data_IF_059040348868
#
_entry.id   IF_059040348868
#
_cell.length_a   1.000
_cell.length_b   1.000
_cell.length_c   1.000
_cell.angle_alpha   90.00
_cell.angle_beta   90.00
_cell.angle_gamma   90.00
#
_symmetry.space_group_name_H-M   'P 1'
#
loop_
_entity.id
_entity.type
_entity.pdbx_description
1 polymer ?
#
# COMPACT_ATOMS: atom_id res chain seq x y z
N UNK A 1 16.47 -13.49 -10.81
CA UNK A 1 17.05 -14.47 -10.14
C UNK A 1 15.90 -15.45 -10.69
N UNK A 2 16.93 -16.75 -10.38
CA UNK A 2 15.70 -18.44 -9.83
C UNK A 2 15.78 -18.70 -8.81
N UNK A 3 14.70 -18.81 -8.38
CA UNK A 3 13.84 -19.11 -7.18
C UNK A 3 12.62 -20.10 -7.22
N UNK A 4 12.86 -20.72 -5.86
CA UNK A 4 11.54 -21.63 -5.34
C UNK A 4 10.67 -21.33 -4.67
N UNK A 5 9.74 -21.35 -4.14
CA UNK A 5 8.83 -21.08 -3.58
C UNK A 5 8.02 -22.29 -2.67
N UNK A 6 7.72 -22.37 -1.61
CA UNK A 6 7.22 -23.07 -0.82
C UNK A 6 5.90 -22.95 0.08
N UNK A 7 4.37 -23.48 0.44
CA UNK A 7 4.08 -23.07 1.92
C UNK A 7 4.25 -23.82 2.66
N UNK A 8 4.50 -23.21 3.46
CA UNK A 8 4.47 -23.56 5.30
C UNK A 8 3.57 -23.14 6.14
N UNK A 9 3.63 -24.30 7.23
CA UNK A 9 2.05 -23.98 8.47
C UNK A 9 2.88 -24.55 9.42
N UNK A 10 3.11 -23.68 10.48
CA UNK A 10 3.59 -24.00 12.06
C UNK A 10 2.71 -24.42 13.28
N UNK A 11 2.56 -25.10 13.58
CA UNK A 11 2.27 -25.59 14.81
C UNK A 11 1.26 -25.11 16.04
N UNK A 12 1.64 -23.45 15.74
CA UNK A 12 1.00 -22.91 16.45
C UNK A 12 0.00 -22.02 15.32
N UNK A 13 0.04 -22.44 14.33
CA UNK A 13 -1.63 -22.68 13.15
C UNK A 13 -1.12 -21.42 12.22
N UNK A 14 -0.11 -20.34 12.60
CA UNK A 14 0.45 -19.49 11.23
C UNK A 14 0.77 -20.11 10.02
N UNK A 15 0.57 -19.68 8.80
CA UNK A 15 0.76 -20.42 7.33
C UNK A 15 1.85 -19.10 7.07
N UNK A 16 2.57 -19.64 6.10
CA UNK A 16 3.90 -18.95 5.60
C UNK A 16 4.54 -19.43 4.21
N UNK A 17 5.18 -18.37 3.36
CA UNK A 17 5.62 -18.46 2.02
C UNK A 17 7.05 -19.06 2.86
N UNK A 18 8.00 -19.56 2.29
CA UNK A 18 9.41 -19.64 1.85
C UNK A 18 9.92 -19.94 0.38
N UNK A 19 10.85 -18.38 0.54
CA UNK A 19 11.28 -17.91 -1.18
C UNK A 19 12.44 -18.10 -0.65
N UNK A 20 12.94 -19.85 -1.80
CA UNK A 20 14.41 -19.83 -1.83
C UNK A 20 15.06 -18.97 -3.00
N UNK A 21 16.01 -18.22 -2.55
CA UNK A 21 16.51 -17.18 -3.76
C UNK A 21 18.40 -17.70 -3.51
N UNK A 22 18.82 -18.96 -4.56
CA UNK A 22 20.06 -19.21 -4.10
C UNK A 22 21.38 -18.20 -4.57
N UNK A 23 22.15 -18.23 -3.56
CA UNK A 23 23.23 -16.89 -4.10
C UNK A 23 23.01 -15.32 -3.32
N UNK A 24 22.28 -15.19 -2.77
CA UNK A 24 22.19 -14.03 -1.73
C UNK A 24 22.61 -14.29 -0.34
N UNK A 25 22.92 -13.20 0.22
CA UNK A 25 24.03 -13.00 1.25
C UNK A 25 22.56 -12.41 2.14
N UNK A 26 21.58 -12.09 1.52
CA UNK A 26 20.38 -11.05 2.36
C UNK A 26 19.19 -12.05 2.87
N UNK A 27 19.00 -11.76 4.21
CA UNK A 27 17.75 -12.62 3.90
C UNK A 27 16.53 -11.30 4.84
N UNK A 28 15.40 -11.90 4.16
CA UNK A 28 14.05 -10.72 4.54
C UNK A 28 12.87 -11.54 5.45
N UNK A 29 12.61 -10.93 6.52
CA UNK A 29 11.52 -11.75 7.28
C UNK A 29 10.33 -11.06 7.08
N UNK A 30 9.28 -10.87 7.34
CA UNK A 30 7.99 -10.29 6.79
C UNK A 30 6.57 -11.16 7.99
N UNK A 31 6.36 -11.07 8.78
CA UNK A 31 5.07 -11.54 9.61
C UNK A 31 3.83 -10.21 9.77
N UNK A 32 3.02 -10.53 9.31
CA UNK A 32 1.85 -9.99 8.87
C UNK A 32 1.03 -10.66 9.94
N UNK A 33 -0.23 -9.95 10.81
CA UNK A 33 -1.28 -9.89 11.61
C UNK A 33 -2.47 -9.38 10.55
N UNK A 34 -3.86 -9.79 10.71
CA UNK A 34 -4.74 -8.86 10.55
C UNK A 34 -4.93 -7.95 11.40
N UNK A 35 -4.63 -7.00 11.80
CA UNK A 35 -4.85 -5.99 13.24
C UNK A 35 -4.93 -4.56 12.58
N UNK A 36 -5.17 -4.00 11.60
CA UNK A 36 -5.50 -3.21 10.41
C UNK A 36 -6.52 -1.98 11.44
N UNK A 37 -6.46 -1.00 10.58
CA UNK A 37 -7.96 0.32 11.19
C UNK A 37 -9.38 -0.59 10.57
N UNK A 38 -9.40 -1.11 10.15
CA UNK A 38 -10.50 -1.38 9.63
C UNK A 38 -11.55 -2.71 10.33
N UNK A 39 -10.37 -3.61 10.69
CA UNK A 39 -10.61 -4.32 12.35
C UNK A 39 -10.91 -3.79 13.30
N UNK A 40 -10.26 -2.44 13.20
CA UNK A 40 -11.11 -2.07 14.82
C UNK A 40 -11.92 -1.39 15.41
N UNK A 41 -12.11 -0.07 16.05
CA UNK A 41 -13.43 0.75 16.67
C UNK A 41 -12.71 1.90 16.55
N UNK A 42 -13.72 2.24 15.63
CA UNK A 42 -13.45 3.62 14.52
C UNK A 42 -13.06 4.72 15.90
N UNK A 43 -13.77 4.67 16.85
CA UNK A 43 -13.62 5.63 17.75
C UNK A 43 -12.02 5.62 18.16
N UNK A 44 -11.80 4.91 18.13
CA UNK A 44 -9.89 4.69 18.56
C UNK A 44 -9.31 3.81 17.45
N UNK A 45 -9.35 4.72 16.46
CA UNK A 45 -8.90 4.34 14.83
C UNK A 45 -7.91 4.60 15.28
N UNK A 46 -6.84 4.74 15.87
CA UNK A 46 -5.42 5.31 15.96
C UNK A 46 -4.68 3.75 17.25
N UNK A 47 -5.48 2.94 17.51
CA UNK A 47 -5.06 2.01 18.31
C UNK A 47 -4.33 1.19 17.78
N UNK A 48 -4.65 0.47 16.22
CA UNK A 48 -3.46 -0.36 15.86
C UNK A 48 -2.20 0.00 15.39
N UNK A 49 -1.95 1.91 15.13
CA UNK A 49 -0.99 2.54 14.75
C UNK A 49 -0.20 2.69 16.43
N UNK A 50 -0.66 2.82 17.66
CA UNK A 50 -0.13 3.03 18.89
C UNK A 50 0.39 1.91 19.10
N UNK A 51 -0.65 0.61 18.92
CA UNK A 51 0.14 -0.84 18.94
C UNK A 51 1.37 -1.28 18.38
N UNK A 52 1.42 -0.60 17.09
CA UNK A 52 2.86 -1.07 16.55
C UNK A 52 3.79 -0.29 17.38
N UNK A 53 3.99 1.17 17.60
CA UNK A 53 4.90 1.40 18.38
C UNK A 53 5.77 0.94 19.47
N UNK A 54 4.48 0.32 19.94
CA UNK A 54 4.63 -0.06 21.27
C UNK A 54 4.56 -1.74 21.61
N UNK A 55 4.94 -2.38 20.07
CA UNK A 55 5.29 -3.72 19.87
C UNK A 55 6.67 -3.71 20.02
N UNK A 56 7.35 -2.44 20.39
CA UNK A 56 9.07 -2.81 20.28
C UNK A 56 9.38 -3.06 21.95
N UNK A 57 8.51 -2.83 22.61
CA UNK A 57 8.77 -3.19 23.45
C UNK A 57 8.26 -4.26 24.44
N UNK A 58 9.19 -5.10 25.19
CA UNK A 58 8.93 -6.45 26.07
C UNK A 58 9.48 -7.42 26.80
N UNK A 59 9.38 -7.71 27.61
CA UNK A 59 9.68 -8.76 28.59
C UNK A 59 11.11 -8.96 28.58
N UNK A 60 11.84 -9.18 27.74
CA UNK A 60 13.26 -9.34 27.46
C UNK A 60 14.35 -8.19 27.12
N UNK A 61 13.65 -6.97 26.57
CA UNK A 61 13.95 -6.06 26.67
C UNK A 61 13.19 -4.98 26.65
N UNK A 62 12.75 -4.42 28.34
CA UNK A 62 12.05 -4.01 28.87
C UNK A 62 12.35 -2.72 28.96
N UNK A 63 13.58 -1.95 28.61
CA UNK A 63 13.96 -0.37 28.30
C UNK A 63 13.94 0.05 26.92
N UNK A 64 13.54 1.37 26.96
CA UNK A 64 13.26 1.79 25.85
C UNK A 64 13.83 2.16 24.70
N UNK A 65 14.09 1.47 23.61
CA UNK A 65 15.03 1.06 22.05
C UNK A 65 15.55 0.26 22.30
N UNK A 66 15.94 -0.80 23.36
CA UNK A 66 16.52 -1.56 24.11
C UNK A 66 16.54 -2.77 22.90
N UNK A 67 15.19 -3.46 22.65
CA UNK A 67 15.21 -4.18 21.34
C UNK A 67 15.54 -3.80 19.46
N UNK A 68 15.38 -2.34 19.28
CA UNK A 68 15.81 -1.93 18.11
C UNK A 68 17.53 -2.15 18.32
N UNK A 69 18.20 -1.28 19.08
CA UNK A 69 19.66 -1.53 19.42
C UNK A 69 20.16 -2.93 19.21
N UNK A 70 19.23 -4.05 19.97
CA UNK A 70 19.64 -4.97 19.51
C UNK A 70 20.07 -5.71 18.43
N UNK A 71 18.24 -5.47 17.67
CA UNK A 71 18.42 -5.99 16.50
C UNK A 71 19.49 -5.14 15.46
N UNK A 72 19.80 -3.66 15.36
CA UNK A 72 20.88 -3.00 14.24
C UNK A 72 22.18 -3.54 14.84
N UNK A 73 22.27 -3.73 15.92
CA UNK A 73 24.05 -3.80 16.58
C UNK A 73 24.95 -4.12 15.24
N UNK A 74 24.52 -6.01 14.55
CA UNK A 74 25.10 -5.93 13.76
C UNK A 74 24.71 -5.43 11.97
N UNK A 75 23.60 -4.44 12.30
CA UNK A 75 23.67 -3.94 10.37
C UNK A 75 22.09 -4.84 9.80
N UNK A 76 21.33 -5.28 10.72
CA UNK A 76 20.13 -5.70 10.51
C UNK A 76 19.18 -3.85 10.53
N UNK A 77 17.91 -4.38 10.08
CA UNK A 77 17.24 -3.52 9.56
C UNK A 77 15.81 -4.26 10.16
N UNK A 78 14.55 -3.16 10.85
CA UNK A 78 13.52 -3.87 11.34
C UNK A 78 12.74 -2.60 11.06
N UNK A 79 11.38 -2.70 10.72
CA UNK A 79 9.91 -1.59 10.38
C UNK A 79 9.05 -2.63 10.82
N UNK A 80 8.00 -1.63 10.90
CA UNK A 80 6.59 -2.02 11.05
C UNK A 80 5.57 -1.03 10.49
N UNK A 81 4.15 -2.04 9.90
CA UNK A 81 3.53 -1.01 9.04
C UNK A 81 2.31 -1.15 9.46
N UNK A 82 1.36 -0.15 10.00
CA UNK A 82 -0.04 -0.47 10.03
C UNK A 82 -0.73 0.34 8.56
N UNK A 83 -1.59 -1.08 8.22
CA UNK A 83 -2.47 -0.68 6.85
C UNK A 83 -3.88 -0.32 7.59
N UNK A 84 -4.88 -0.35 6.47
CA UNK A 84 -6.45 -0.64 6.89
C UNK A 84 -7.12 -1.89 6.85
N UNK A 85 -5.65 -3.38 6.76
CA UNK A 85 -5.70 -4.69 7.10
C UNK A 85 -5.42 -5.25 8.27
N UNK A 86 -3.66 -4.76 7.70
CA UNK A 86 -2.85 -5.15 8.83
C UNK A 86 -1.86 -5.05 9.59
N UNK A 87 -1.32 -5.19 10.66
CA UNK A 87 0.14 -4.59 11.27
C UNK A 87 1.25 -5.60 10.43
N UNK A 88 2.44 -5.31 10.24
CA UNK A 88 2.95 -6.35 9.79
C UNK A 88 4.70 -5.92 10.06
N UNK A 89 5.22 -6.52 10.04
CA UNK A 89 6.93 -7.05 11.08
C UNK A 89 7.47 -6.58 9.70
N UNK A 90 8.93 -5.86 9.45
CA UNK A 90 9.77 -6.71 8.38
C UNK A 90 10.97 -5.96 8.85
N UNK A 91 12.10 -7.42 8.45
CA UNK A 91 13.05 -7.37 9.16
C UNK A 91 13.96 -7.97 7.59
N UNK A 92 15.04 -7.21 7.48
CA UNK A 92 15.99 -7.55 6.34
C UNK A 92 17.52 -7.64 7.44
N UNK A 93 18.30 -8.57 7.02
CA UNK A 93 19.52 -8.50 7.84
C UNK A 93 20.12 -9.92 7.20
N UNK A 94 21.97 -9.78 7.42
CA UNK A 94 22.70 -10.76 6.45
C UNK A 94 22.32 -12.49 7.06
N UNK A 95 22.33 -13.28 6.20
CA UNK A 95 22.09 -14.35 6.30
C UNK A 95 22.70 -14.96 7.14
N UNK A 96 24.18 -14.67 7.80
CA UNK A 96 24.50 -15.02 9.21
C UNK A 96 24.13 -14.45 10.33
N UNK A 97 22.80 -13.71 10.24
CA UNK A 97 22.03 -12.93 11.68
C UNK A 97 21.13 -13.55 11.39
N UNK A 98 20.66 -14.40 10.71
CA UNK A 98 19.01 -14.80 10.36
C UNK A 98 18.44 -15.62 11.66
N UNK A 99 19.38 -16.31 12.13
CA UNK A 99 18.76 -16.93 13.54
C UNK A 99 18.95 -16.18 15.00
N UNK A 100 19.43 -15.20 15.08
CA UNK A 100 19.36 -14.20 16.03
C UNK A 100 18.26 -13.45 16.15
N UNK A 101 18.06 -12.94 14.63
CA UNK A 101 17.35 -11.84 14.16
C UNK A 101 15.73 -12.84 14.38
N UNK A 102 15.30 -13.98 13.67
CA UNK A 102 14.18 -14.68 13.59
C UNK A 102 13.78 -14.97 15.43
N UNK A 103 14.99 -15.35 15.84
CA UNK A 103 15.13 -15.30 17.54
C UNK A 103 14.32 -13.82 18.25
N UNK A 104 14.57 -12.75 17.42
CA UNK A 104 14.47 -11.52 18.23
C UNK A 104 12.95 -11.15 17.99
N UNK A 105 12.03 -11.23 16.41
CA UNK A 105 11.09 -11.09 16.16
C UNK A 105 10.00 -12.22 17.16
N UNK A 106 10.64 -13.12 17.13
CA UNK A 106 9.47 -14.50 18.21
C UNK A 106 9.55 -14.13 19.09
N UNK A 107 10.73 -13.27 20.16
CA UNK A 107 10.27 -12.55 21.52
C UNK A 107 9.80 -11.27 21.05
N UNK A 108 9.45 -10.50 20.20
CA UNK A 108 8.85 -9.58 19.94
C UNK A 108 7.14 -10.02 19.92
N UNK A 109 6.83 -10.90 19.06
CA UNK A 109 5.31 -11.08 18.85
C UNK A 109 5.06 -12.18 20.06
N UNK A 110 5.54 -12.24 20.80
CA UNK A 110 5.03 -13.86 22.05
C UNK A 110 5.00 -12.51 23.02
N UNK A 111 5.93 -11.67 23.63
CA UNK A 111 6.42 -11.19 25.12
C UNK A 111 6.04 -9.45 24.82
N UNK A 112 5.04 -9.11 23.74
CA UNK A 112 5.36 -7.89 24.39
C UNK A 112 4.68 -7.21 25.88
N UNK A 113 4.89 -5.82 26.01
CA UNK A 113 4.82 -5.61 27.60
C UNK A 113 4.48 -4.10 26.94
N UNK A 114 3.23 -3.71 27.87
CA UNK A 114 3.13 -1.83 27.25
C UNK A 114 2.90 -1.17 29.05
N UNK A 115 4.20 -0.88 28.66
CA UNK A 115 4.72 0.48 29.90
C UNK A 115 3.64 1.45 30.05
N UNK A 116 3.13 2.19 30.77
CA UNK A 116 2.09 3.40 30.91
C UNK A 116 3.16 4.63 30.51
N UNK A 117 4.20 4.70 31.14
CA UNK A 117 5.37 5.95 30.96
C UNK A 117 6.02 5.67 29.63
N UNK A 118 5.50 4.23 28.78
CA UNK A 118 6.03 4.65 27.32
C UNK A 118 4.98 4.86 26.25
N UNK A 119 3.88 4.26 26.95
CA UNK A 119 2.75 4.53 26.11
C UNK A 119 2.30 5.97 26.06
N UNK A 120 2.62 6.66 27.26
CA UNK A 120 2.54 8.13 26.75
C UNK A 120 3.71 8.78 26.13
N UNK A 121 4.83 8.03 25.89
CA UNK A 121 5.67 8.93 25.13
C UNK A 121 5.22 8.14 23.66
N UNK A 122 4.66 6.81 23.16
CA UNK A 122 4.47 6.33 22.07
C UNK A 122 3.75 7.46 21.34
N UNK A 123 2.48 7.59 22.24
CA UNK A 123 1.21 8.44 21.65
C UNK A 123 1.76 9.92 21.30
N UNK A 124 2.79 10.41 22.04
CA UNK A 124 3.25 11.82 21.55
C UNK A 124 3.35 12.01 20.58
N UNK A 125 4.26 10.52 20.27
CA UNK A 125 4.97 10.31 18.89
C UNK A 125 4.47 10.04 17.45
N UNK A 126 3.63 9.07 17.89
CA UNK A 126 2.02 9.18 16.77
C UNK A 126 1.25 10.53 16.16
N UNK A 127 1.11 11.41 17.66
CA UNK A 127 0.74 12.82 17.31
C UNK A 127 1.32 13.02 16.23
N UNK A 128 2.99 13.61 16.70
CA UNK A 128 3.71 14.11 15.48
C UNK A 128 3.96 13.36 14.70
N UNK A 129 3.19 12.16 14.28
CA UNK A 129 3.58 11.90 12.89
C UNK A 129 2.44 12.07 11.97
N UNK A 130 1.12 12.29 12.76
CA UNK A 130 -0.29 12.29 12.11
C UNK A 130 0.03 13.83 11.89
N UNK A 131 0.66 15.00 12.68
CA UNK A 131 0.93 16.08 12.60
C UNK A 131 1.89 16.48 11.42
N UNK A 132 2.85 15.51 10.90
CA UNK A 132 3.65 15.44 9.53
C UNK A 132 3.12 15.18 8.48
N UNK A 133 2.15 13.98 8.37
CA UNK A 133 1.25 13.99 7.59
C UNK A 133 -0.09 14.64 6.93
N UNK A 134 -0.65 15.33 8.14
CA UNK A 134 -1.33 16.85 7.65
C UNK A 134 -0.28 17.79 6.80
N UNK A 135 0.72 18.52 7.47
CA UNK A 135 1.96 19.11 6.86
C UNK A 135 2.18 18.69 5.37
N UNK A 136 1.84 17.29 5.09
CA UNK A 136 2.29 17.37 3.75
C UNK A 136 0.85 17.20 2.70
N UNK A 137 1.54 18.38 1.75
CA UNK A 137 -0.31 18.69 0.99
C UNK A 137 -0.73 17.22 0.27
N UNK A 138 0.47 16.11 -0.41
CA UNK A 138 -0.16 15.33 -1.13
C UNK A 138 -0.94 14.39 -0.15
N UNK A 139 -0.24 13.91 0.99
CA UNK A 139 -0.59 12.39 1.66
C UNK A 139 -2.00 13.38 2.46
N UNK A 140 -2.34 15.13 2.55
CA UNK A 140 -3.54 15.44 2.68
C UNK A 140 -4.63 15.58 1.97
N UNK A 141 -4.21 15.66 0.66
CA UNK A 141 -4.73 15.62 -0.90
C UNK A 141 -5.44 14.57 -0.44
N UNK A 142 -4.72 12.75 -0.60
CA UNK A 142 -5.29 11.92 -0.36
C UNK A 142 -6.00 11.38 0.37
N UNK A 143 -5.60 11.90 1.83
CA UNK A 143 -6.03 11.56 2.74
C UNK A 143 -7.72 11.92 2.70
N UNK A 144 -7.76 13.32 2.54
CA UNK A 144 -9.41 14.05 2.44
C UNK A 144 -9.83 13.46 1.25
N UNK A 145 -9.58 12.59 0.41
CA UNK A 145 -10.12 12.08 -0.76
C UNK A 145 -11.45 10.25 -0.11
N UNK A 146 -10.20 9.83 0.81
CA UNK A 146 -10.58 9.04 1.13
C UNK A 146 -11.68 9.07 3.10
N UNK A 147 -11.64 10.33 3.38
CA UNK A 147 -12.37 10.39 4.28
C UNK A 147 -13.66 10.69 4.24
N UNK A 148 -13.66 11.58 2.81
CA UNK A 148 -14.82 11.34 1.85
C UNK A 148 -15.68 10.45 1.46
N UNK A 149 -14.68 9.41 0.76
CA UNK A 149 -15.51 8.40 -0.12
C UNK A 149 -15.88 6.72 0.62
N UNK A 150 -14.67 7.28 1.87
CA UNK A 150 -14.70 6.02 2.47
C UNK A 150 -15.74 6.18 4.27
N UNK A 151 -15.58 7.39 4.61
CA UNK A 151 -16.20 7.81 5.84
C UNK A 151 -15.20 7.53 6.69
N UNK A 152 -13.55 7.39 6.68
CA UNK A 152 -12.83 7.53 7.64
C UNK A 152 -12.88 8.71 8.57
N UNK A 153 -12.04 8.50 9.76
CA UNK A 153 -12.01 10.05 10.61
C UNK A 153 -11.02 11.09 9.80
N UNK A 154 -11.02 11.95 10.00
CA UNK A 154 -10.40 13.42 9.96
C UNK A 154 -8.79 12.45 10.66
N UNK A 155 -7.51 13.65 10.11
CA UNK A 155 -6.66 13.55 10.95
C UNK A 155 -6.66 14.37 12.16
N UNK A 156 -7.31 15.29 11.90
CA UNK A 156 -7.97 16.00 13.80
C UNK A 156 -8.68 15.23 14.46
N UNK A 157 -9.74 14.54 13.85
CA UNK A 157 -10.51 13.46 14.90
C UNK A 157 -9.53 12.48 15.32
N UNK A 158 -8.80 11.83 14.38
CA UNK A 158 -7.77 10.84 14.95
C UNK A 158 -7.01 11.17 15.94
N UNK A 159 -6.45 12.25 16.19
CA UNK A 159 -5.59 12.71 17.28
C UNK A 159 -6.78 12.96 18.20
N UNK A 160 -7.47 13.70 18.45
CA UNK A 160 -8.20 13.62 19.49
C UNK A 160 -8.87 12.25 20.26
N UNK A 161 -9.01 11.43 19.59
CA UNK A 161 -9.38 10.10 19.98
C UNK A 161 -8.68 9.46 20.73
N UNK A 162 -6.99 9.84 20.32
CA UNK A 162 -6.10 9.22 20.85
C UNK A 162 -5.94 9.24 22.71
N UNK A 163 -6.22 10.80 23.10
CA UNK A 163 -6.34 10.89 24.81
C UNK A 163 -7.00 9.93 25.22
N UNK A 164 -8.06 8.99 24.53
CA UNK A 164 -9.24 8.14 25.38
C UNK A 164 -8.55 6.70 25.32
N UNK A 165 -7.71 6.28 24.67
CA UNK A 165 -6.99 5.20 24.53
C UNK A 165 -6.16 4.71 25.60
N UNK A 166 -5.95 3.37 26.00
CA UNK A 166 -5.58 3.01 27.06
C UNK A 166 -4.31 1.55 26.98
N UNK A 167 -3.60 1.67 27.50
CA UNK A 167 -2.48 0.40 27.69
C UNK A 167 -3.74 -1.17 27.76
N UNK A 168 -4.89 -1.29 28.63
CA UNK A 168 -5.64 -1.82 28.53
C UNK A 168 -6.42 -2.29 27.30
N UNK A 169 -6.01 -1.08 26.66
CA UNK A 169 -7.08 -1.08 24.80
C UNK A 169 -6.05 -1.91 24.31
N UNK A 170 -4.81 -2.03 24.14
CA UNK A 170 -3.98 -2.35 23.54
C UNK A 170 -3.78 -4.19 23.48
N UNK A 171 -3.50 -4.24 25.05
CA UNK A 171 -3.73 -5.36 25.41
C UNK A 171 -4.38 -6.49 24.83
N UNK A 172 -5.85 -5.84 25.04
CA UNK A 172 -7.19 -6.40 24.42
C UNK A 172 -7.39 -6.91 23.04
N UNK A 173 -6.30 -5.42 22.38
CA UNK A 173 -6.34 -5.45 20.67
C UNK A 173 -5.29 -6.61 20.56
N UNK A 174 -4.02 -6.65 21.22
CA UNK A 174 -2.98 -7.52 21.14
C UNK A 174 -3.78 -9.43 21.37
N UNK A 175 -4.63 -9.79 22.15
CA UNK A 175 -5.05 -10.84 22.08
C UNK A 175 -5.76 -11.18 21.71
N UNK A 176 -6.14 -10.21 20.63
CA UNK A 176 -7.47 -10.63 19.82
C UNK A 176 -6.96 -10.61 18.53
N UNK A 177 -5.80 -10.18 17.90
CA UNK A 177 -5.16 -10.03 16.91
C UNK A 177 -4.34 -10.81 16.34
N UNK A 178 -2.74 -11.14 17.82
CA UNK A 178 -1.90 -12.02 17.36
C UNK A 178 -2.05 -13.12 18.12
N UNK A 179 -2.58 -13.94 16.88
CA UNK A 179 -3.35 -15.35 17.64
C UNK A 179 -2.49 -16.01 16.28
N UNK A 180 -1.67 -16.98 16.60
CA UNK A 180 -1.55 -18.09 15.58
C UNK A 180 -1.85 -18.42 14.09
N UNK A 181 -3.64 -18.90 14.12
CA UNK A 181 -4.43 -18.76 13.16
C UNK A 181 -4.32 -17.65 11.74
N UNK A 182 -4.40 -15.99 12.70
CA UNK A 182 -3.93 -14.61 12.08
C UNK A 182 -3.02 -14.67 11.60
N UNK A 183 -1.76 -15.28 12.03
CA UNK A 183 -0.44 -14.77 11.66
C UNK A 183 -0.48 -15.40 10.44
N UNK A 184 0.24 -14.08 9.45
CA UNK A 184 1.22 -14.80 7.84
C UNK A 184 2.69 -14.55 8.18
N UNK A 185 3.54 -15.16 6.98
CA UNK A 185 4.58 -14.83 7.31
C UNK A 185 5.36 -15.41 5.84
N UNK A 186 6.47 -13.99 5.41
CA UNK A 186 6.88 -14.41 3.92
C UNK A 186 8.88 -14.66 5.06
N UNK A 187 9.23 -15.75 4.07
CA UNK A 187 10.85 -15.45 4.24
C UNK A 187 11.37 -15.53 2.65
N UNK A 188 12.27 -14.82 2.55
CA UNK A 188 13.00 -15.01 1.57
C UNK A 188 14.09 -14.95 1.90
N UNK A 189 15.33 -15.77 1.30
CA UNK A 189 16.80 -15.76 0.80
C UNK A 189 17.41 -17.03 0.55
N UNK A 190 18.38 -17.33 0.90
CA UNK A 190 19.74 -18.59 1.28
C UNK A 190 19.83 -19.15 2.46
N UNK A 191 19.25 -19.04 3.12
CA UNK A 191 19.16 -20.01 4.29
C UNK A 191 18.51 -21.53 4.87
N UNK A 192 18.91 -22.19 5.36
CA UNK A 192 18.06 -23.31 6.07
C UNK A 192 16.96 -22.85 6.73
N UNK A 193 15.89 -22.17 6.41
CA UNK A 193 14.81 -21.55 6.99
C UNK A 193 14.40 -22.69 7.99
N UNK A 194 13.68 -23.86 7.71
CA UNK A 194 13.63 -25.42 8.32
C UNK A 194 14.34 -24.70 9.97
N UNK A 195 15.57 -24.78 10.09
CA UNK A 195 16.02 -24.55 10.75
C UNK A 195 16.38 -23.44 11.76
N UNK A 196 17.01 -22.95 10.96
CA UNK A 196 16.99 -21.18 11.57
C UNK A 196 16.28 -20.19 11.89
N UNK A 197 14.69 -20.18 10.93
CA UNK A 197 13.65 -19.29 11.21
C UNK A 197 12.24 -20.06 11.51
N UNK A 198 11.69 -20.86 11.15
CA UNK A 198 10.43 -21.54 11.49
C UNK A 198 10.36 -21.53 12.77
N UNK A 199 11.50 -22.45 13.58
CA UNK A 199 11.09 -22.51 15.43
C UNK A 199 11.23 -21.82 16.06
N UNK A 200 11.53 -19.77 15.46
CA UNK A 200 11.49 -18.65 15.89
C UNK A 200 10.10 -18.34 15.96
N UNK A 201 9.46 -18.55 14.67
CA UNK A 201 8.44 -18.13 14.71
C UNK A 201 7.10 -18.77 14.77
N UNK A 202 7.05 -20.00 15.26
CA UNK A 202 6.32 -21.19 15.97
C UNK A 202 6.24 -21.00 17.46
N UNK A 203 6.07 -19.40 18.13
CA UNK A 203 6.13 -19.20 19.28
C UNK A 203 4.33 -19.31 19.53
N UNK A 204 4.52 -19.60 21.23
CA UNK A 204 3.02 -19.82 22.52
C UNK A 204 2.23 -18.72 21.85
N UNK A 205 1.32 -18.90 21.07
CA UNK A 205 0.17 -17.93 20.82
C UNK A 205 -1.30 -18.77 21.56
N UNK A 206 -2.00 -18.25 21.48
CA UNK A 206 -3.32 -18.86 21.30
C UNK A 206 -3.99 -18.47 19.47
N UNK A 207 -4.58 -19.99 19.49
CA UNK A 207 -4.57 -20.40 18.28
C UNK A 207 -5.83 -19.52 17.51
N UNK A 208 -6.62 -19.06 18.06
CA UNK A 208 -7.58 -18.14 17.22
C UNK A 208 -7.99 -18.56 16.26
N UNK A 209 -8.23 -17.26 15.00
CA UNK A 209 -8.86 -17.63 14.12
C UNK A 209 -8.18 -16.41 13.14
N UNK A 210 -8.26 -17.15 11.48
CA UNK A 210 -7.81 -15.78 10.65
C UNK A 210 -9.12 -14.92 10.73
N UNK A 211 -8.42 -13.61 10.97
CA UNK A 211 -9.97 -12.34 11.19
C UNK A 211 -10.38 -12.04 10.03
N UNK A 212 -11.94 -11.82 9.49
CA UNK A 212 -12.48 -11.62 8.31
C UNK A 212 -11.95 -10.07 8.19
N UNK A 213 -12.11 -9.29 7.30
CA UNK A 213 -12.03 -8.04 6.93
C UNK A 213 -13.04 -7.52 6.85
N UNK A 214 -13.84 -6.64 6.99
CA UNK A 214 -14.93 -5.89 7.28
C UNK A 214 -14.65 -5.39 5.68
N UNK A 215 -15.68 -5.10 4.88
CA UNK A 215 -15.63 -4.58 3.49
C UNK A 215 -16.02 -2.91 3.69
N UNK A 216 -15.31 -2.24 3.56
CA UNK A 216 -15.38 -0.63 3.49
C UNK A 216 -15.23 -0.35 2.22
N UNK A 217 -16.00 0.35 1.56
CA UNK A 217 -17.07 0.24 0.29
C UNK A 217 -16.52 2.30 0.12
N UNK A 218 -15.87 2.40 -1.13
CA UNK A 218 -15.89 3.73 -1.53
C UNK A 218 -17.03 4.54 -2.13
N UNK A 219 -17.32 5.72 -1.08
CA UNK A 219 -18.70 6.08 -2.70
C UNK A 219 -18.44 7.29 -3.40
N UNK A 220 -19.49 7.29 -4.68
CA UNK A 220 -18.65 8.26 -5.67
C UNK A 220 -18.91 9.81 -4.92
N UNK A 221 -17.96 10.80 -5.37
CA UNK A 221 -18.32 12.27 -5.23
C UNK A 221 -18.85 12.83 -6.54
N UNK A 222 -20.31 13.79 -5.98
CA UNK A 222 -20.59 14.67 -6.83
C UNK A 222 -19.77 15.48 -7.30
N UNK A 223 -19.01 16.69 -6.36
CA UNK A 223 -18.25 17.70 -6.28
C UNK A 223 -16.59 17.27 -5.94
N UNK A 224 -15.85 17.83 -6.63
CA UNK A 224 -14.20 17.63 -6.16
C UNK A 224 -14.35 18.35 -4.67
N UNK A 225 -13.75 17.39 -3.63
CA UNK A 225 -12.99 17.84 -2.00
C UNK A 225 -11.82 19.06 -2.41
N UNK A 226 -12.37 19.92 -1.78
CA UNK A 226 -11.48 21.66 -2.01
C UNK A 226 -10.53 21.70 -0.61
N UNK A 227 -9.10 22.22 -0.45
CA UNK A 227 -8.25 22.23 0.45
C UNK A 227 -8.05 23.51 0.21
N UNK A 228 -8.16 24.87 0.55
CA UNK A 228 -7.44 25.90 -0.30
C UNK A 228 -6.36 26.24 0.84
N UNK A 229 -4.79 26.17 0.45
CA UNK A 229 -3.73 26.55 1.40
C UNK A 229 -2.50 27.54 0.45
N UNK A 230 -1.79 28.49 1.52
CA UNK A 230 -1.15 29.14 0.95
C UNK A 230 0.28 28.73 0.69
N UNK A 231 0.33 27.85 -0.66
CA UNK A 231 1.19 27.18 -1.43
C UNK A 231 1.38 27.48 -3.06
N UNK A 232 2.68 27.34 -3.50
CA UNK A 232 1.82 28.10 -5.04
C UNK A 232 1.81 26.62 -6.26
N UNK A 233 1.72 25.75 -5.41
CA UNK A 233 0.91 24.31 -5.95
C UNK A 233 -0.48 24.07 -6.44
N UNK A 234 -1.32 23.69 -6.95
CA UNK A 234 -2.18 22.66 -6.47
C UNK A 234 -1.96 21.18 -6.95
N UNK A 235 -1.91 20.59 -5.53
CA UNK A 235 -1.97 19.23 -5.52
C UNK A 235 -3.41 18.23 -6.01
N UNK A 236 -3.32 17.22 -6.61
CA UNK A 236 -4.49 16.89 -7.25
C UNK A 236 -4.48 15.46 -6.97
N UNK A 237 -5.77 14.58 -6.51
CA UNK A 237 -6.23 13.13 -6.86
C UNK A 237 -7.13 12.93 -7.24
N UNK A 238 -7.23 12.07 -7.71
CA UNK A 238 -8.01 11.43 -8.46
C UNK A 238 -8.32 10.02 -8.38
N UNK A 239 -9.42 9.55 -7.86
CA UNK A 239 -9.58 8.08 -8.09
C UNK A 239 -10.93 7.67 -8.45
N UNK A 240 -10.71 6.07 -8.97
CA UNK A 240 -11.64 5.40 -9.90
C UNK A 240 -11.95 4.14 -9.05
N UNK A 241 -12.79 3.57 -8.36
CA UNK A 241 -12.98 2.47 -7.71
C UNK A 241 -14.38 1.58 -8.30
N UNK A 242 -13.86 0.32 -8.47
CA UNK A 242 -15.10 -0.99 -8.98
C UNK A 242 -15.18 -1.74 -7.95
N UNK A 243 -16.26 -2.19 -7.55
CA UNK A 243 -16.94 -3.07 -6.47
C UNK A 243 -16.90 -4.56 -7.23
N UNK A 244 -15.06 -4.78 -7.79
CA UNK A 244 -14.53 -5.65 -8.39
C UNK A 244 -13.61 -6.23 -7.99
N UNK A 245 -12.71 -7.17 -8.01
CA UNK A 245 -11.37 -7.72 -7.66
C UNK A 245 -11.32 -8.48 -9.28
N UNK A 246 -10.15 -7.35 -9.25
CA UNK A 246 -9.21 -8.14 -10.76
C UNK A 246 -8.50 -9.48 -10.33
N UNK A 247 -8.30 -10.29 -10.90
CA UNK A 247 -7.21 -11.13 -11.48
C UNK A 247 -5.43 -10.80 -11.79
N UNK A 248 -5.15 -11.11 -11.30
CA UNK A 248 -3.50 -10.87 -11.09
C UNK A 248 -3.05 -10.61 -12.56
N UNK A 249 -3.58 -11.26 -13.81
CA UNK A 249 -3.44 -11.10 -15.47
C UNK A 249 -4.84 -9.54 -15.59
N UNK A 250 -5.92 -9.27 -15.37
CA UNK A 250 -6.36 -8.25 -15.28
C UNK A 250 -5.51 -7.46 -14.74
N UNK A 251 -5.04 -7.09 -13.43
CA UNK A 251 -3.90 -6.33 -13.18
C UNK A 251 -2.72 -5.89 -13.66
N UNK A 252 -1.95 -6.83 -14.31
CA UNK A 252 -0.99 -6.65 -15.11
C UNK A 252 -1.73 -5.90 -16.65
N UNK A 253 -2.63 -6.22 -16.70
CA UNK A 253 -2.98 -5.67 -17.79
C UNK A 253 -3.77 -3.78 -17.83
N UNK A 254 -4.37 -3.64 -16.41
CA UNK A 254 -4.79 -2.81 -16.23
C UNK A 254 -3.47 -1.66 -15.98
N UNK A 255 -1.95 -2.04 -15.66
CA UNK A 255 -1.00 -1.57 -14.94
C UNK A 255 0.05 -1.34 -16.69
N UNK A 256 -0.23 -2.21 -17.30
CA UNK A 256 0.23 -1.99 -18.94
C UNK A 256 -0.28 -0.72 -19.52
N UNK A 257 -1.62 -0.06 -19.06
CA UNK A 257 -2.58 0.87 -19.45
C UNK A 257 -2.07 2.19 -18.76
N UNK A 258 -1.60 2.00 -17.70
CA UNK A 258 -1.28 2.99 -16.97
C UNK A 258 0.55 3.46 -17.20
N UNK A 259 1.16 2.41 -17.39
CA UNK A 259 2.67 2.68 -17.67
C UNK A 259 2.42 3.44 -19.61
N UNK A 260 1.66 2.88 -19.97
CA UNK A 260 1.51 3.74 -21.28
C UNK A 260 0.94 5.47 -21.43
N UNK A 261 0.32 5.52 -20.10
CA UNK A 261 0.19 6.85 -19.51
C UNK A 261 1.34 7.83 -18.95
N UNK A 262 2.23 7.00 -17.85
CA UNK A 262 2.59 7.74 -17.21
C UNK A 262 3.98 7.33 -16.81
N UNK A 263 4.75 6.21 -17.68
CA UNK A 263 6.06 5.61 -17.18
C UNK A 263 7.15 6.22 -18.17
N UNK A 264 7.80 7.31 -17.45
CA UNK A 264 8.97 7.42 -18.04
C UNK A 264 8.74 8.57 -18.80
N UNK A 265 9.74 8.91 -19.76
CA UNK A 265 9.72 10.29 -20.75
C UNK A 265 8.69 9.96 -22.37
N UNK A 266 8.57 8.78 -22.62
CA UNK A 266 8.31 8.04 -23.61
C UNK A 266 6.76 7.94 -23.83
N UNK A 267 5.95 8.06 -22.14
CA UNK A 267 4.58 8.05 -22.13
C UNK A 267 4.06 9.13 -22.38
N UNK A 268 2.88 8.60 -22.84
CA UNK A 268 1.63 9.30 -23.80
C UNK A 268 1.21 10.51 -22.69
N UNK A 269 1.04 10.63 -21.85
CA UNK A 269 1.12 11.82 -20.63
C UNK A 269 1.97 12.36 -20.15
N UNK A 270 2.79 11.73 -19.25
CA UNK A 270 3.95 12.60 -18.90
C UNK A 270 4.61 13.04 -19.69
N UNK A 271 5.13 12.28 -20.57
CA UNK A 271 6.12 12.75 -21.45
C UNK A 271 5.88 14.08 -22.80
N UNK A 272 4.54 13.84 -22.58
CA UNK A 272 3.79 15.32 -23.07
C UNK A 272 3.79 16.08 -22.52
N UNK A 273 3.30 16.19 -21.66
CA UNK A 273 3.07 16.87 -20.28
C UNK A 273 4.52 18.03 -19.84
N UNK A 274 5.64 17.07 -19.67
CA UNK A 274 6.93 17.47 -19.13
C UNK A 274 7.74 18.33 -20.81
N UNK A 275 6.87 17.63 -21.45
CA UNK A 275 8.06 18.45 -23.06
C UNK A 275 7.28 19.97 -22.94
N UNK A 276 5.78 20.16 -22.60
CA UNK A 276 5.28 21.34 -22.66
C UNK A 276 5.18 21.90 -21.53
N UNK A 277 6.17 21.73 -20.77
CA UNK A 277 6.80 22.20 -19.52
C UNK A 277 5.36 22.66 -18.74
N UNK A 278 4.38 21.51 -18.23
CA UNK A 278 3.34 21.25 -17.38
C UNK A 278 3.46 20.97 -16.18
N UNK A 279 3.90 19.86 -16.17
CA UNK A 279 4.12 19.56 -15.07
C UNK A 279 5.38 18.96 -15.00
N UNK A 280 6.19 18.82 -13.49
CA UNK A 280 7.39 17.82 -13.32
C UNK A 280 7.44 16.79 -13.23
N UNK A 281 5.98 15.70 -12.85
CA UNK A 281 5.74 14.20 -12.66
C UNK A 281 4.46 14.39 -12.29
N UNK A 282 4.01 13.12 -12.60
CA UNK A 282 2.50 12.74 -12.19
C UNK A 282 2.82 10.88 -11.94
N UNK A 283 1.98 10.46 -10.72
CA UNK A 283 1.70 9.28 -10.44
C UNK A 283 0.42 8.59 -11.00
N UNK A 284 0.31 7.49 -11.60
CA UNK A 284 -1.10 7.21 -11.84
C UNK A 284 0.09 5.28 -11.25
N UNK A 285 -1.30 4.46 -10.76
CA UNK A 285 -1.29 3.22 -10.66
C UNK A 285 -2.88 2.52 -10.33
N UNK A 286 -2.72 1.29 -10.20
CA UNK A 286 -3.60 0.29 -9.93
C UNK A 286 -3.82 -0.68 -8.71
N UNK A 287 -4.57 -0.86 -8.07
CA UNK A 287 -4.40 -0.70 -6.43
C UNK A 287 -5.69 -2.31 -6.69
N UNK A 288 -5.48 -3.05 -5.73
CA UNK A 288 -6.32 -3.72 -5.36
C UNK A 288 -6.46 -4.09 -3.82
N UNK A 289 -7.86 -3.72 -3.74
CA UNK A 289 -7.81 -4.83 -2.02
C UNK A 289 -8.91 -5.95 -1.99
N UNK A 290 -9.44 -6.29 -1.03
CA UNK A 290 -10.27 -8.09 -0.89
C UNK A 290 -11.51 -7.25 -1.67
N UNK A 291 -12.11 -6.50 -1.91
CA UNK A 291 -13.29 -5.94 -1.86
C UNK A 291 -13.53 -5.06 -3.64
N UNK A 292 -12.19 -4.16 -3.88
CA UNK A 292 -12.58 -3.34 -4.68
C UNK A 292 -11.00 -3.42 -5.69
N UNK A 293 -11.18 -3.29 -6.78
CA UNK A 293 -9.86 -2.45 -7.65
C UNK A 293 -9.93 -0.92 -8.21
N UNK A 294 -8.65 -0.08 -8.03
CA UNK A 294 -9.03 1.35 -7.79
C UNK A 294 -8.09 1.58 -9.04
N UNK A 295 -8.33 2.77 -9.75
CA UNK A 295 -7.10 3.37 -10.22
C UNK A 295 -6.87 4.76 -9.55
N UNK A 296 -5.68 5.23 -9.72
CA UNK A 296 -5.53 6.49 -9.14
C UNK A 296 -4.37 7.36 -9.96
N UNK A 297 -4.84 8.77 -9.94
CA UNK A 297 -4.22 9.48 -10.83
C UNK A 297 -3.92 10.60 -9.90
N UNK A 298 -2.64 11.17 -9.17
CA UNK A 298 -2.25 12.03 -8.38
C UNK A 298 -1.03 13.08 -9.37
N UNK A 299 -0.69 14.13 -8.34
CA UNK A 299 0.21 14.73 -8.95
C UNK A 299 0.12 16.13 -8.44
N UNK A 300 0.58 17.42 -8.96
CA UNK A 300 1.16 18.82 -8.62
C UNK A 300 1.28 19.36 -9.92
N UNK A 301 0.29 20.45 -9.90
CA UNK A 301 0.42 21.67 -11.22
C UNK A 301 0.81 23.06 -10.89
N UNK A 302 1.18 23.93 -11.33
CA UNK A 302 0.88 25.48 -11.04
C UNK A 302 -0.36 25.96 -11.58
N UNK A 303 -0.82 27.07 -10.84
CA UNK A 303 -2.17 27.16 -11.57
C UNK A 303 -2.31 27.78 -12.63
N UNK A 304 -1.39 28.37 -13.41
CA UNK A 304 -1.40 28.89 -14.72
C UNK A 304 -1.40 27.66 -16.05
N UNK A 305 -0.45 26.45 -15.21
CA UNK A 305 -1.00 25.52 -16.23
C UNK A 305 -1.65 24.12 -15.77
N UNK A 306 -2.38 24.55 -14.90
CA UNK A 306 -3.92 23.37 -14.27
C UNK A 306 -4.82 23.03 -15.66
N UNK A 307 -5.12 24.24 -16.02
CA UNK A 307 -6.36 24.35 -17.01
C UNK A 307 -5.69 23.18 -18.49
N UNK A 308 -4.43 23.70 -19.15
CA UNK A 308 -3.93 22.88 -20.28
C UNK A 308 -3.22 21.59 -19.76
N UNK A 309 -2.86 21.40 -18.92
CA UNK A 309 -2.72 20.05 -18.28
C UNK A 309 -3.79 19.18 -17.94
N UNK A 310 -5.05 19.39 -17.28
CA UNK A 310 -5.77 18.68 -17.30
C UNK A 310 -7.40 18.04 -18.54
N UNK A 311 -6.96 19.42 -20.13
CA UNK A 311 -7.24 19.11 -20.66
C UNK A 311 -6.37 17.65 -21.44
N UNK A 312 -5.19 17.93 -21.41
CA UNK A 312 -4.22 17.12 -22.25
C UNK A 312 -4.38 15.62 -21.14
N UNK A 313 -4.06 15.40 -19.81
CA UNK A 313 -4.88 14.62 -18.94
C UNK A 313 -6.20 13.81 -19.92
N UNK A 314 -6.88 14.44 -20.01
CA UNK A 314 -8.05 13.96 -19.90
C UNK A 314 -8.38 13.14 -21.58
N UNK A 315 -7.69 14.44 -22.33
CA UNK A 315 -7.09 13.69 -23.61
C UNK A 315 -6.88 11.96 -24.29
N UNK A 316 -5.51 11.91 -23.39
CA UNK A 316 -4.66 11.08 -23.25
C UNK A 316 -5.24 9.61 -22.24
N UNK A 317 -6.08 9.95 -21.55
CA UNK A 317 -6.25 8.93 -20.61
C UNK A 317 -7.70 8.54 -21.22
N UNK A 318 -8.65 9.54 -22.10
CA UNK A 318 -9.76 8.56 -22.95
C UNK A 318 -8.98 8.11 -24.18
N UNK A 319 -8.07 8.31 -24.82
CA UNK A 319 -7.82 7.69 -26.09
C UNK A 319 -7.10 6.21 -25.70
N UNK A 320 -7.04 5.91 -24.27
CA UNK A 320 -6.30 4.59 -24.03
C UNK A 320 -7.66 3.91 -23.51
N UNK A 321 -8.32 4.72 -22.79
CA UNK A 321 -10.36 4.00 -22.37
C UNK A 321 -10.83 3.65 -24.05
N UNK A 322 -10.55 4.05 -24.80
CA UNK A 322 -11.08 4.44 -26.60
C UNK A 322 -10.53 3.07 -27.22
N UNK A 323 -9.50 2.51 -26.70
CA UNK A 323 -8.60 1.65 -27.47
C UNK A 323 -8.01 1.94 -28.39
N UNK A 324 -7.39 3.53 -28.49
CA UNK A 324 -6.55 4.22 -29.73
C UNK A 324 -5.42 4.38 -28.81
N UNK A 325 -4.45 2.96 -28.60
CA UNK A 325 -3.25 2.61 -28.58
C UNK A 325 -2.41 2.23 -29.51
N UNK A 326 -1.46 2.76 -29.98
CA UNK A 326 -0.75 2.00 -30.84
C UNK A 326 0.52 0.83 -30.85
N UNK A 327 0.42 -0.11 -32.01
CA UNK A 327 1.11 -1.38 -31.58
C UNK A 327 2.88 -1.08 -31.09
N UNK A 328 3.31 0.05 -31.23
CA UNK A 328 4.60 0.85 -30.71
C UNK A 328 4.61 0.67 -29.20
N UNK A 329 3.30 1.64 -28.91
CA UNK A 329 3.45 1.92 -27.51
C UNK A 329 3.52 0.67 -26.49
N UNK A 330 2.71 0.00 -27.41
CA UNK A 330 1.70 -1.26 -25.73
C UNK A 330 3.48 -2.12 -26.21
N UNK A 331 3.99 -2.29 -27.60
CA UNK A 331 4.88 -2.85 -27.26
C UNK A 331 6.29 -2.08 -26.50
N UNK A 332 6.55 -1.57 -26.44
CA UNK A 332 7.69 -0.51 -25.88
C UNK A 332 7.20 -0.96 -24.07
N UNK A 333 5.70 -0.29 -23.86
CA UNK A 333 5.67 -0.58 -22.48
C UNK A 333 5.45 -1.93 -21.95
N UNK A 334 5.66 -2.99 -22.72
CA UNK A 334 5.85 -4.19 -22.20
C UNK A 334 7.40 -4.84 -22.03
N UNK A 335 8.13 -4.25 -22.88
CA UNK A 335 9.45 -4.36 -22.12
C UNK A 335 10.13 -3.32 -21.48
N UNK A 336 9.54 -2.08 -21.19
CA UNK A 336 9.68 -1.49 -20.02
C UNK A 336 9.19 -2.45 -19.23
N UNK A 337 8.22 -2.28 -18.89
CA UNK A 337 7.47 -3.66 -17.84
C UNK A 337 8.83 -4.53 -17.24
N UNK A 338 8.89 -5.46 -18.32
CA UNK A 338 9.89 -6.10 -18.08
C UNK A 338 11.19 -5.94 -17.44
N UNK A 339 11.86 -4.29 -18.21
CA UNK A 339 13.17 -4.62 -17.72
C UNK A 339 13.18 -4.10 -16.35
N UNK A 340 11.64 -2.99 -15.61
CA UNK A 340 11.50 -2.76 -14.54
C UNK A 340 11.74 -3.76 -13.63
N UNK A 341 10.66 -5.15 -13.61
CA UNK A 341 10.68 -6.50 -13.10
C UNK A 341 12.28 -7.29 -13.05
N UNK A 342 13.05 -7.25 -14.43
CA UNK A 342 14.29 -7.46 -14.16
C UNK A 342 15.72 -6.75 -13.17
N UNK A 343 15.23 -5.74 -13.00
CA UNK A 343 15.92 -4.50 -11.92
C UNK A 343 15.79 -4.96 -10.57
N UNK A 344 14.00 -4.76 -10.09
CA UNK A 344 13.52 -5.22 -9.34
C UNK A 344 13.71 -6.93 -8.78
N UNK A 345 14.12 -7.38 -9.33
CA UNK A 345 14.58 -8.61 -8.69
C UNK A 345 16.33 -9.01 -8.73
N UNK A 346 16.79 -7.98 -8.32
CA UNK A 346 18.35 -7.80 -7.81
C UNK A 346 17.92 -7.87 -6.33
N UNK A 347 16.98 -7.93 -5.88
CA UNK A 347 17.04 -7.66 -4.18
C UNK A 347 15.96 -8.16 -3.79
N UNK A 348 16.54 -9.27 -2.75
CA UNK A 348 15.52 -10.35 -1.97
C UNK A 348 14.47 -9.51 -1.60
N UNK A 349 14.58 -8.26 -0.76
CA UNK A 349 13.19 -7.69 -0.41
C UNK A 349 12.22 -7.70 -1.36
N UNK A 350 12.71 -7.37 -2.60
CA UNK A 350 11.32 -7.70 -3.84
C UNK A 350 10.77 -8.53 -3.78
N UNK A 351 11.19 -9.71 -3.83
CA UNK A 351 10.11 -11.21 -3.42
C UNK A 351 9.63 -10.94 -2.60
N UNK A 352 9.19 -10.70 -1.55
CA UNK A 352 8.72 -10.12 -0.21
C UNK A 352 7.40 -9.22 -0.58
N UNK A 353 8.11 -8.42 -1.01
CA UNK A 353 7.03 -7.31 -1.72
C UNK A 353 5.93 -7.85 -2.95
N UNK A 354 6.62 -8.43 -3.45
CA UNK A 354 5.76 -9.10 -5.13
C UNK A 354 4.78 -10.28 -4.61
N UNK A 355 5.24 -11.01 -3.23
CA UNK A 355 4.52 -12.81 -3.28
C UNK A 355 3.59 -11.90 -1.66
N UNK A 356 3.89 -11.44 -1.33
CA UNK A 356 2.49 -10.42 0.19
C UNK A 356 1.48 -10.53 -0.77
N UNK A 357 1.19 -9.55 -1.50
CA UNK A 357 -0.15 -9.62 -2.59
C UNK A 357 -0.87 -10.07 -2.68
N UNK A 358 -0.14 -11.76 -2.99
CA UNK A 358 -0.75 -12.82 -3.47
C UNK A 358 -1.27 -13.88 -2.20
N UNK A 359 -0.14 -13.34 -1.11
CA UNK A 359 -0.65 -14.41 -0.30
C UNK A 359 -1.59 -13.83 1.16
N UNK A 360 -1.46 -12.43 1.36
CA UNK A 360 -1.70 -11.79 2.62
C UNK A 360 -3.71 -11.71 1.87
N UNK A 361 -3.46 -11.37 0.29
CA UNK A 361 -4.78 -10.83 -0.18
C UNK A 361 -5.84 -12.12 -0.91
N UNK A 362 -5.41 -13.61 -0.31
CA UNK A 362 -5.17 -14.69 -1.07
C UNK A 362 -5.51 -15.15 -2.50
N UNK A 363 -4.64 -14.48 -3.12
CA UNK A 363 -4.16 -14.71 -4.76
C UNK A 363 -3.34 -16.35 -4.87
N UNK A 364 -3.99 -17.01 -5.22
CA UNK A 364 -4.03 -18.41 -5.38
C UNK A 364 -3.03 -19.21 -6.22
N UNK A 365 -2.43 -17.52 -7.35
CA UNK A 365 -2.06 -17.83 -8.76
C UNK A 365 -0.75 -17.31 -8.27
N UNK A 366 0.23 -17.75 -8.24
CA UNK A 366 1.69 -17.92 -8.57
C UNK A 366 2.40 -17.33 -10.26
N UNK A 367 0.87 -17.19 -10.71
CA UNK A 367 1.45 -16.82 -12.11
C UNK A 367 2.44 -16.55 -13.03
N UNK A 368 3.54 -16.74 -14.08
CA UNK A 368 3.96 -16.44 -14.69
C UNK A 368 4.44 -15.10 -15.23
N UNK A 369 4.59 -14.10 -14.42
CA UNK A 369 4.50 -12.44 -15.01
C UNK A 369 5.15 -12.27 -16.39
N UNK A 370 6.01 -13.24 -16.97
CA UNK A 370 6.91 -13.09 -18.32
C UNK A 370 5.77 -13.26 -19.39
N UNK A 371 5.01 -14.56 -18.93
CA UNK A 371 4.35 -15.17 -20.26
C UNK A 371 3.10 -14.88 -20.10
N UNK A 372 2.59 -13.73 -18.82
CA UNK A 372 1.46 -13.12 -19.08
C UNK A 372 1.70 -11.50 -20.15
N UNK A 373 2.86 -11.07 -19.52
CA UNK A 373 3.13 -9.90 -20.64
C UNK A 373 3.28 -9.96 -21.80
N UNK A 374 3.94 -11.38 -22.02
CA UNK A 374 3.96 -11.83 -23.70
C UNK A 374 2.60 -11.88 -24.28
N UNK A 375 1.74 -12.78 -23.58
CA UNK A 375 0.23 -12.89 -24.13
C UNK A 375 -0.77 -11.74 -24.21
N UNK A 376 -0.69 -10.74 -23.73
CA UNK A 376 -1.46 -9.80 -23.13
C UNK A 376 -1.52 -8.96 -24.74
N UNK A 377 -3.29 -8.70 -25.06
CA UNK A 377 -3.15 -8.30 -26.36
C UNK A 377 -3.73 -6.79 -25.82
N UNK A 378 -3.63 -5.94 -27.12
CA UNK A 378 -4.13 -4.24 -27.19
C UNK A 378 -5.58 -4.25 -26.34
N UNK A 379 -6.48 -4.91 -26.91
CA UNK A 379 -7.74 -5.06 -26.79
C UNK A 379 -8.21 -5.60 -25.37
N UNK A 380 -7.12 -6.83 -24.51
CA UNK A 380 -7.22 -7.33 -23.33
C UNK A 380 -6.35 -5.56 -22.31
N UNK A 381 -5.83 -5.32 -22.67
CA UNK A 381 -5.11 -3.81 -22.10
C UNK A 381 -6.18 -2.69 -21.94
N UNK A 382 -7.12 -2.75 -23.03
CA UNK A 382 -7.69 -1.21 -22.80
C UNK A 382 -8.95 -1.76 -22.33
N UNK A 383 -9.19 -2.96 -22.43
CA UNK A 383 -10.85 -3.29 -21.52
C UNK A 383 -10.48 -3.56 -20.49
N UNK A 384 -9.67 -3.77 -20.05
CA UNK A 384 -9.37 -4.11 -18.13
C UNK A 384 -9.06 -2.61 -18.17
N UNK A 385 -8.55 -1.49 -18.83
CA UNK A 385 -8.21 -0.24 -18.12
C UNK A 385 -9.82 0.24 -18.47
N UNK A 386 -11.07 0.43 -19.24
CA UNK A 386 -12.14 1.17 -19.37
C UNK A 386 -12.63 0.82 -18.43
N UNK A 387 -12.67 -0.82 -18.30
CA UNK A 387 -14.03 -0.90 -16.94
C UNK A 387 -13.47 -0.43 -15.82
N UNK A 388 -12.30 0.48 -15.31
CA UNK A 388 -11.92 0.55 -14.37
C UNK A 388 -12.90 2.42 -14.13
N UNK A 389 -13.40 2.55 -15.29
CA UNK A 389 -14.03 3.97 -15.31
C UNK A 389 -15.64 3.25 -15.47
N UNK A 390 -16.02 2.38 -16.03
CA UNK A 390 -17.00 2.09 -15.94
C UNK A 390 -18.23 1.36 -14.95
N UNK A 391 -19.71 1.94 -14.81
CA UNK A 391 -19.77 2.13 -13.14
C UNK A 391 -19.27 2.22 -11.79
N UNK A 392 -18.23 3.29 -12.16
CA UNK A 392 -17.31 3.58 -10.90
C UNK A 392 -17.43 4.22 -10.31
N UNK A 393 -16.83 4.42 -9.15
CA UNK A 393 -17.01 5.29 -8.06
C UNK A 393 -16.02 6.56 -8.05
N UNK A 394 -16.24 7.14 -8.98
CA UNK A 394 -14.96 8.54 -9.00
C UNK A 394 -14.88 9.18 -7.42
N UNK A 395 -13.74 9.72 -7.47
CA UNK A 395 -13.65 11.16 -6.17
C UNK A 395 -12.36 11.89 -6.51
N UNK A 396 -12.44 13.20 -6.65
CA UNK A 396 -11.14 13.76 -6.85
C UNK A 396 -10.82 14.68 -5.42
N UNK A 397 -9.92 15.19 -5.05
CA UNK A 397 -9.40 16.03 -4.09
C UNK A 397 -8.37 16.90 -4.89
N UNK A 398 -8.52 18.19 -4.31
CA UNK A 398 -7.67 19.21 -4.62
C UNK A 398 -6.98 20.27 -3.77
N UNK A 399 -5.73 20.13 -3.09
CA UNK A 399 -5.13 21.32 -2.00
C UNK A 399 -4.40 22.16 -2.82
N UNK A 400 -4.45 23.47 -1.96
CA UNK A 400 -3.14 23.92 -2.10
C UNK A 400 -3.93 25.80 -2.97
N UNK A 401 -2.79 25.88 -4.01
CA UNK A 401 -3.82 27.35 -4.60
C UNK A 401 -4.43 26.99 -6.10
N UNK A 402 -5.71 26.71 -5.43
CA UNK A 402 -6.85 26.59 -5.48
C UNK A 402 -8.27 27.11 -4.98
N UNK A 403 -8.80 27.57 -5.11
CA UNK A 403 -10.48 27.74 -4.71
C UNK A 403 -11.62 27.02 -5.36
N UNK A 404 -12.67 26.76 -4.47
CA UNK A 404 -13.82 25.94 -5.09
C UNK A 404 -14.41 25.84 -6.46
N UNK A 405 -14.40 26.85 -7.23
CA UNK A 405 -14.84 27.44 -8.49
C UNK A 405 -13.41 26.87 -9.35
N UNK A 406 -12.49 27.09 -8.76
CA UNK A 406 -11.39 26.58 -10.11
C UNK A 406 -11.48 24.75 -9.89
N UNK A 407 -11.64 23.75 -8.83
CA UNK A 407 -11.56 23.28 -8.48
C UNK A 407 -13.08 22.05 -9.10
N UNK A 408 -13.70 22.73 -8.96
CA UNK A 408 -15.17 22.56 -9.98
C UNK A 408 -14.93 22.67 -11.40
N UNK A 409 -14.11 23.87 -12.03
CA UNK A 409 -13.81 23.57 -13.48
C UNK A 409 -12.33 22.61 -13.72
N UNK A 410 -11.49 22.55 -12.68
CA UNK A 410 -10.46 21.51 -13.52
C UNK A 410 -11.31 19.76 -13.20
N UNK A 411 -12.32 20.00 -12.33
CA UNK A 411 -13.08 18.68 -12.20
C UNK A 411 -13.63 18.09 -13.19
N UNK A 412 -14.39 19.89 -13.91
CA UNK A 412 -15.43 19.31 -14.94
C UNK A 412 -14.44 19.00 -16.65
N UNK A 413 -13.26 19.18 -16.44
CA UNK A 413 -12.23 18.84 -17.46
C UNK A 413 -11.71 16.94 -17.02
N UNK A 414 -12.07 16.30 -15.95
CA UNK A 414 -11.59 15.56 -16.18
C UNK A 414 -12.71 14.40 -16.22
N UNK A 415 -13.71 14.84 -15.59
CA UNK A 415 -15.04 14.08 -15.56
C UNK A 415 -15.68 13.20 -17.42
N UNK A 416 -15.44 13.71 -18.52
CA UNK A 416 -15.31 12.73 -19.65
C UNK A 416 -14.54 11.52 -19.80
N UNK A 417 -13.44 11.47 -18.57
CA UNK A 417 -12.74 10.10 -18.57
C UNK A 417 -13.75 8.63 -17.58
N UNK A 418 -14.89 9.32 -16.93
CA UNK A 418 -16.06 8.64 -16.69
C UNK A 418 -17.31 8.48 -17.25
N UNK A 419 -17.14 8.88 -18.60
CA UNK A 419 -18.06 9.14 -18.96
C UNK A 419 -19.40 9.83 -18.44
N UNK A 420 -20.69 10.73 -19.18
CA UNK A 420 -21.70 11.23 -19.23
C UNK A 420 -22.23 10.15 -17.93
N UNK A 421 -22.08 10.33 -16.12
CA UNK A 421 -22.99 9.69 -15.71
C UNK A 421 -24.54 9.90 -15.67
N UNK A 422 -25.23 8.93 -16.20
CA UNK A 422 -26.70 9.08 -16.40
C UNK A 422 -27.28 9.23 -15.26
N UNK A 423 -27.49 10.41 -14.69
CA UNK A 423 -28.51 10.87 -13.88
C UNK A 423 -29.86 10.64 -13.91
N UNK A 424 -30.39 8.56 -13.41
CA UNK A 424 -31.17 8.39 -13.56
C UNK A 424 -31.76 8.63 -12.24
#
# INVERSE_FOLDING_TARGET
MQHSIHEAKLKNGAQGLIIRVPGVDVVRILVEFRAGYDLGDWAKFELPHVMEHMMFTNKSYPEPGQFSKEVEKNGAFNNAYTSSTSLEYDYECAAFEVERIANLIGVQIAEPTFPSDEFGNEVGNVIEELNGNLSNPMHSASYNLSVAQEGLPSIQDRIAQIDSMSTDDLHRWYRHTHTGANMRFIVAGDVDFEDKVLPFLDVDLSQGERLEVPPVASEPLEFPIVESREIPQIYYVARSNISSTYSYREMLAARLATNILSAGFTSTLLGKARQKGLVYGLGMGIDRDMNETGWGFRGMVTPEHAKDYFDLATDEISKVINGDVTTEQFQATKQLMRGNRALNYQKTSNFVNYYESFFTLGYNDFEDFDRIVDELTIEEVTSCFSRLFESSKPGMSFLGAVDETQAAEYGSRLQPIWGSSSTS
#
